data_IF_567357415223
#
_entry.id   IF_567357415223
#
_cell.length_a   1.000
_cell.length_b   1.000
_cell.length_c   1.000
_cell.angle_alpha   90.00
_cell.angle_beta   90.00
_cell.angle_gamma   90.00
#
_symmetry.space_group_name_H-M   'P 1'
#
loop_
_entity.id
_entity.type
_entity.pdbx_description
1 polymer ?
#
# COMPACT_ATOMS: atom_id res chain seq x y z
N UNK A 1 -0.24 15.26 -1.47
CA UNK A 1 -2.11 13.44 -2.02
C UNK A 1 -2.64 13.14 -1.07
N UNK A 2 -3.58 13.44 -1.43
CA UNK A 2 -4.76 13.08 0.03
C UNK A 2 -5.58 11.95 -0.82
N UNK A 3 -6.56 11.58 0.27
CA UNK A 3 -7.19 10.26 -0.08
C UNK A 3 -8.11 10.55 -1.40
N UNK A 4 -8.77 11.52 -1.47
CA UNK A 4 -9.27 11.64 -3.39
C UNK A 4 -8.18 11.05 -4.68
N UNK A 5 -7.16 11.55 -4.31
CA UNK A 5 -5.99 10.70 -5.15
C UNK A 5 -5.69 9.26 -5.27
N UNK A 6 -5.54 8.84 -3.40
CA UNK A 6 -5.95 7.07 -3.72
C UNK A 6 -7.01 6.26 -4.14
N UNK A 7 -7.76 7.17 -3.69
CA UNK A 7 -9.39 6.80 -4.54
C UNK A 7 -9.20 6.71 -6.20
N UNK A 8 -8.85 7.81 -6.88
CA UNK A 8 -8.88 7.78 -8.31
C UNK A 8 -8.25 6.33 -9.09
N UNK A 9 -6.78 6.71 -8.26
CA UNK A 9 -5.81 5.99 -8.69
C UNK A 9 -6.21 4.12 -8.63
N UNK A 10 -7.05 3.72 -7.55
CA UNK A 10 -7.92 2.68 -7.38
C UNK A 10 -8.91 2.60 -8.54
N UNK A 11 -9.58 3.67 -8.93
CA UNK A 11 -10.61 2.98 -9.58
C UNK A 11 -10.02 3.47 -11.08
N UNK A 12 -9.20 3.66 -11.11
CA UNK A 12 -8.54 3.62 -12.71
C UNK A 12 -8.27 2.14 -12.79
N UNK A 13 -8.02 1.24 -12.21
CA UNK A 13 -7.84 -0.06 -12.00
C UNK A 13 -9.21 -1.31 -12.44
N UNK A 14 -8.69 -1.94 -13.85
CA UNK A 14 -9.55 -2.34 -14.31
C UNK A 14 -10.60 -3.08 -13.46
N UNK A 15 -12.17 -3.13 -13.04
CA UNK A 15 -13.07 -4.28 -12.33
C UNK A 15 -13.23 -4.96 -12.88
N UNK A 16 -12.75 -5.97 -12.02
CA UNK A 16 -12.86 -7.71 -12.34
C UNK A 16 -13.45 -8.34 -10.93
N UNK A 17 -13.74 -9.30 -11.40
CA UNK A 17 -14.31 -10.69 -10.12
C UNK A 17 -13.44 -10.23 -8.95
N UNK A 18 -12.65 -10.05 -8.57
CA UNK A 18 -11.65 -9.93 -7.38
C UNK A 18 -11.74 -8.49 -7.11
N UNK A 19 -11.66 -7.90 -7.67
CA UNK A 19 -12.25 -6.12 -7.46
C UNK A 19 -12.60 -6.14 -5.71
N UNK A 20 -14.03 -6.45 -5.73
CA UNK A 20 -14.66 -6.34 -4.49
C UNK A 20 -13.68 -7.33 -3.39
N UNK A 21 -13.11 -8.17 -3.91
CA UNK A 21 -12.92 -9.22 -2.50
C UNK A 21 -11.53 -8.49 -1.92
N UNK A 22 -10.51 -7.94 -3.24
CA UNK A 22 -9.65 -6.56 -2.78
C UNK A 22 -9.77 -5.89 -1.91
N UNK A 23 -10.56 -4.65 -2.59
CA UNK A 23 -11.08 -4.15 -1.42
C UNK A 23 -11.30 -4.42 0.05
N UNK A 24 -12.44 -5.14 0.19
CA UNK A 24 -12.39 -5.96 1.17
C UNK A 24 -11.28 -6.65 2.26
N UNK A 25 -10.12 -7.27 1.95
CA UNK A 25 -8.70 -7.63 2.51
C UNK A 25 -8.30 -6.63 2.70
N UNK A 26 -8.29 -5.24 1.87
CA UNK A 26 -7.78 -4.08 1.99
C UNK A 26 -7.76 -3.43 3.31
N UNK A 27 -9.31 -3.70 3.01
CA UNK A 27 -9.34 -2.98 4.88
C UNK A 27 -9.76 -3.51 5.42
N UNK A 28 -9.62 -4.62 5.66
CA UNK A 28 -9.68 -5.71 7.09
C UNK A 28 -8.36 -5.88 7.44
N UNK A 29 -7.36 -5.94 6.42
CA UNK A 29 -5.70 -5.93 6.95
C UNK A 29 -4.80 -5.27 6.34
N UNK A 30 -5.14 -4.20 6.11
CA UNK A 30 -4.14 -3.06 5.54
C UNK A 30 -4.23 -1.84 6.03
N UNK A 31 -5.97 -1.46 5.63
CA UNK A 31 -5.91 -0.15 6.31
C UNK A 31 -5.87 0.02 7.89
N UNK A 32 -6.29 -1.09 8.74
CA UNK A 32 -5.95 -0.46 10.17
C UNK A 32 -4.86 -0.65 10.71
N UNK A 33 -3.75 -0.60 9.43
CA UNK A 33 -2.17 -0.30 9.79
C UNK A 33 -1.51 0.28 8.93
N UNK A 34 -2.78 1.40 8.66
CA UNK A 34 -2.12 2.49 7.86
C UNK A 34 -1.18 3.39 8.08
N UNK A 35 -1.31 3.57 9.31
CA UNK A 35 0.28 4.45 10.50
C UNK A 35 0.99 3.68 10.56
N UNK A 36 0.86 2.57 10.81
CA UNK A 36 2.57 1.72 10.13
C UNK A 36 2.95 1.59 8.75
N UNK A 37 2.00 1.93 7.62
CA UNK A 37 2.80 1.84 6.22
C UNK A 37 3.49 3.24 6.21
N UNK A 38 2.44 4.17 6.73
CA UNK A 38 2.86 5.58 6.45
C UNK A 38 4.31 5.75 7.29
N UNK A 39 4.48 5.27 8.16
CA UNK A 39 5.92 5.53 9.05
C UNK A 39 6.83 4.83 8.81
N UNK A 40 6.53 3.64 7.82
CA UNK A 40 8.00 3.05 6.88
C UNK A 40 8.33 4.12 5.89
N UNK A 41 7.19 4.56 5.47
CA UNK A 41 7.49 5.50 4.16
C UNK A 41 8.31 6.88 4.52
N UNK A 42 7.91 7.31 5.97
CA UNK A 42 9.17 8.22 6.64
C UNK A 42 10.09 7.59 6.66
N UNK A 43 10.46 6.76 7.18
CA UNK A 43 11.76 5.98 7.87
C UNK A 43 12.15 5.75 6.45
N UNK A 44 11.91 5.21 5.54
CA UNK A 44 12.93 5.27 4.36
C UNK A 44 12.91 5.56 3.13
N UNK A 45 11.85 6.68 2.97
CA UNK A 45 11.91 8.07 1.64
C UNK A 45 13.33 8.74 1.73
N UNK A 46 14.07 8.29 0.99
CA UNK A 46 15.21 10.13 0.95
C UNK A 46 14.67 11.08 0.94
N UNK A 47 13.67 11.43 -0.09
CA UNK A 47 13.28 13.06 -0.50
C UNK A 47 12.52 12.85 0.62
N UNK A 48 11.77 13.96 2.08
CA UNK A 48 10.91 14.57 2.57
C UNK A 48 9.62 14.11 1.76
N UNK A 49 10.14 15.16 0.48
CA UNK A 49 8.57 15.42 -0.36
C UNK A 49 8.24 14.33 -0.42
N UNK A 50 8.70 13.27 -1.22
CA UNK A 50 8.06 11.85 -1.92
C UNK A 50 7.29 11.50 -0.74
N UNK A 51 7.26 11.79 0.23
CA UNK A 51 7.06 10.57 1.20
C UNK A 51 5.11 10.45 1.08
N UNK A 52 4.68 11.37 0.79
CA UNK A 52 2.99 11.21 0.96
C UNK A 52 2.75 10.07 -0.41
N UNK A 53 3.64 10.65 -1.76
CA UNK A 53 3.44 9.67 -3.00
C UNK A 53 3.80 9.05 -2.77
N UNK A 54 5.08 8.30 -1.99
CA UNK A 54 5.16 6.98 -1.63
C UNK A 54 4.28 6.23 -0.93
N UNK A 55 3.56 6.47 -0.03
CA UNK A 55 2.22 6.26 1.20
C UNK A 55 1.10 5.90 0.33
N UNK A 56 0.71 6.64 -0.85
CA UNK A 56 -0.25 6.36 -1.57
C UNK A 56 0.31 5.50 -2.75
N UNK A 57 1.36 5.29 -3.11
CA UNK A 57 1.89 4.37 -4.14
C UNK A 57 1.60 2.80 -3.25
N UNK A 58 2.19 3.24 -1.76
CA UNK A 58 2.02 1.57 -1.11
C UNK A 58 0.44 1.14 -1.05
N UNK A 59 -0.17 1.81 -0.75
CA UNK A 59 -1.87 1.50 -0.49
C UNK A 59 -2.17 0.98 -2.12
N UNK A 60 -1.92 1.63 -3.39
CA UNK A 60 -2.74 1.07 -4.30
C UNK A 60 -1.77 0.01 -4.43
N UNK A 61 -0.11 -0.28 -4.27
CA UNK A 61 0.42 -1.59 -4.39
C UNK A 61 -0.17 -2.82 -3.37
N UNK A 62 -0.65 -2.39 -2.17
CA UNK A 62 -1.36 -3.11 -1.19
C UNK A 62 -2.65 -3.97 -1.86
N UNK A 63 -3.57 -2.52 -2.67
CA UNK A 63 -4.88 -3.36 -3.22
C UNK A 63 -4.21 -4.37 -4.36
N UNK A 64 -3.45 -4.10 -5.34
CA UNK A 64 -3.12 -4.51 -6.38
C UNK A 64 -2.57 -5.98 -6.58
N UNK A 65 -2.00 -6.01 -5.01
CA UNK A 65 -1.82 -7.48 -4.85
C UNK A 65 -1.64 -8.06 -3.81
N UNK A 66 -3.15 -7.75 -3.02
CA UNK A 66 -3.96 -8.44 -1.93
C UNK A 66 -3.98 -9.64 -2.14
N UNK A 67 -4.51 -10.38 -3.35
CA UNK A 67 -4.39 -11.99 -3.41
C UNK A 67 -3.60 -12.40 -2.86
N UNK A 68 -2.05 -12.32 -3.15
CA UNK A 68 -1.17 -12.96 -2.56
C UNK A 68 -0.97 -12.71 -1.01
N UNK A 69 -1.35 -11.89 -0.06
CA UNK A 69 -1.25 -12.57 1.28
C UNK A 69 -1.94 -13.59 1.60
N UNK A 70 -1.08 -13.73 2.73
CA UNK A 70 -1.49 -15.33 3.10
C UNK A 70 -1.90 -14.99 4.75
N UNK A 71 -3.00 -15.10 4.63
CA UNK A 71 -3.50 -14.84 6.80
C UNK A 71 -3.13 -15.48 7.38
N UNK A 72 -2.30 -16.75 7.14
CA UNK A 72 -1.70 -17.15 8.48
C UNK A 72 0.14 -16.55 8.63
N UNK A 73 0.15 -15.93 7.85
CA UNK A 73 1.11 -15.19 8.27
C UNK A 73 0.76 -13.59 8.82
N UNK A 74 1.89 -13.49 10.42
CA UNK A 74 1.49 -11.94 10.84
C UNK A 74 1.39 -10.80 9.76
N UNK A 75 0.26 -9.92 9.87
CA UNK A 75 0.28 -9.12 8.83
C UNK A 75 1.16 -8.03 8.84
N UNK A 76 1.46 -7.52 10.22
CA UNK A 76 2.44 -6.20 10.52
C UNK A 76 4.01 -6.44 9.68
N UNK A 77 4.02 -7.93 9.57
CA UNK A 77 5.62 -8.21 9.38
C UNK A 77 5.26 -8.37 7.56
N UNK A 78 4.29 -8.79 7.13
CA UNK A 78 4.19 -8.61 5.49
C UNK A 78 3.95 -7.36 5.17
N UNK A 79 2.93 -6.20 5.96
CA UNK A 79 3.36 -4.90 5.58
C UNK A 79 4.64 -4.27 5.98
N UNK A 80 5.34 -4.45 6.41
CA UNK A 80 6.80 -3.77 6.85
C UNK A 80 7.60 -4.22 5.48
N UNK A 81 7.28 -5.51 5.01
CA UNK A 81 8.71 -5.88 4.28
C UNK A 81 8.16 -5.12 2.86
N UNK A 82 6.68 -5.50 2.51
CA UNK A 82 5.92 -5.16 0.77
C UNK A 82 6.25 -3.53 1.09
N UNK A 83 6.46 -2.94 2.27
CA UNK A 83 6.35 -1.39 1.93
C UNK A 83 7.65 -0.80 1.92
N UNK A 84 8.81 -1.66 3.00
CA UNK A 84 10.36 -1.41 2.57
C UNK A 84 10.75 -1.33 1.13
N UNK A 85 10.76 -2.55 0.82
CA UNK A 85 10.65 -2.63 -0.51
C UNK A 85 10.47 -1.89 -1.46
N UNK A 86 9.02 -1.85 -1.55
CA UNK A 86 8.40 -1.01 -2.68
C UNK A 86 9.68 0.67 -2.61
N UNK A 87 9.52 1.49 -1.41
CA UNK A 87 10.17 2.27 -1.20
C UNK A 87 11.28 2.52 -1.34
N UNK A 88 11.98 1.30 -1.37
CA UNK A 88 13.55 1.22 -2.12
C UNK A 88 13.80 0.80 -3.36
N UNK A 89 12.67 0.49 -3.98
CA UNK A 89 12.09 0.61 -5.37
C UNK A 89 12.61 2.29 -5.99
N UNK A 90 11.11 2.77 -5.02
CA UNK A 90 10.70 4.00 -5.52
C UNK A 90 12.09 5.33 -5.22
N UNK A 91 12.90 4.95 -4.02
CA UNK A 91 14.02 6.02 -4.04
C UNK A 91 15.13 5.60 -5.68
N UNK A 92 15.03 4.59 -6.27
CA UNK A 92 16.15 4.48 -7.36
C UNK A 92 15.19 5.21 -8.43
N UNK A 93 14.65 6.65 -9.01
CA UNK A 93 13.84 6.75 -9.75
C UNK A 93 14.40 7.75 -9.73
#
# INVERSE_FOLDING_TARGET
MDKKDVLKRVAAIPDDESATRRAQLLQKYVMPHKNLVYSICIKYTYNQEDIEDNYVEALVNFYKYMDSYDPARPVKTWIYAVTKRLVADLNKR
#
